data_IF_460823821342
#
_entry.id   IF_460823821342
#
_cell.length_a   1.000
_cell.length_b   1.000
_cell.length_c   1.000
_cell.angle_alpha   90.00
_cell.angle_beta   90.00
_cell.angle_gamma   90.00
#
_symmetry.space_group_name_H-M   'P 1'
#
loop_
_entity.id
_entity.type
_entity.pdbx_description
1 polymer ?
#
# COMPACT_ATOMS: atom_id res chain seq x y z
N UNK A 1 -40.40 6.63 -57.46
CA UNK A 1 -39.29 7.50 -57.61
C UNK A 1 -38.48 7.36 -56.14
N UNK A 2 -37.05 6.51 -56.45
CA UNK A 2 -36.38 6.48 -55.90
C UNK A 2 -36.55 4.90 -55.15
N UNK A 3 -35.88 4.03 -55.27
CA UNK A 3 -34.87 3.38 -55.46
C UNK A 3 -33.57 3.77 -54.40
N UNK A 4 -33.33 2.65 -53.35
CA UNK A 4 -32.07 2.81 -52.78
C UNK A 4 -31.59 1.20 -52.62
N UNK A 5 -30.14 1.07 -52.96
CA UNK A 5 -29.74 -0.41 -53.18
C UNK A 5 -29.08 -0.56 -52.06
N UNK A 6 -29.35 -1.86 -51.68
CA UNK A 6 -28.47 -2.64 -51.03
C UNK A 6 -27.96 -4.12 -50.88
N UNK A 7 -26.79 -3.70 -52.10
CA UNK A 7 -26.60 -5.20 -52.54
C UNK A 7 -26.15 -5.91 -51.53
N UNK A 8 -26.19 -7.06 -51.67
CA UNK A 8 -25.96 -8.25 -51.20
C UNK A 8 -24.95 -9.22 -51.62
N UNK A 9 -23.54 -8.21 -51.37
CA UNK A 9 -22.23 -9.01 -52.02
C UNK A 9 -22.30 -10.85 -51.32
N UNK A 10 -22.69 -11.73 -52.46
CA UNK A 10 -22.46 -13.51 -52.76
C UNK A 10 -21.71 -12.89 -53.32
N UNK A 11 -20.21 -12.94 -52.40
CA UNK A 11 -19.05 -13.42 -52.88
C UNK A 11 -18.64 -14.70 -53.42
N UNK A 12 -19.24 -14.81 -55.11
CA UNK A 12 -18.49 -15.88 -55.76
C UNK A 12 -17.06 -16.98 -55.50
N UNK A 13 -17.06 -17.94 -54.72
CA UNK A 13 -16.23 -18.71 -54.72
C UNK A 13 -15.87 -18.96 -55.80
N UNK A 14 -14.59 -18.60 -56.19
CA UNK A 14 -13.61 -19.01 -57.44
C UNK A 14 -13.74 -20.77 -57.66
N UNK A 15 -14.17 -21.23 -58.79
CA UNK A 15 -14.41 -22.74 -59.14
C UNK A 15 -13.11 -23.26 -58.57
N UNK A 16 -13.06 -24.72 -57.85
CA UNK A 16 -12.05 -25.09 -57.34
C UNK A 16 -10.60 -25.33 -58.35
N UNK A 17 -9.73 -24.79 -58.70
CA UNK A 17 -8.84 -24.76 -59.68
C UNK A 17 -7.96 -25.26 -58.81
N UNK A 18 -8.07 -26.74 -58.76
CA UNK A 18 -6.69 -28.00 -59.06
C UNK A 18 -7.26 -29.54 -59.53
N UNK A 19 -7.49 -29.75 -60.75
CA UNK A 19 -7.83 -31.11 -61.01
C UNK A 19 -6.43 -32.30 -60.50
N UNK A 20 -7.36 -32.90 -60.31
CA UNK A 20 -5.66 -34.48 -59.72
C UNK A 20 -4.95 -34.17 -60.63
N UNK A 21 -4.11 -34.86 -60.01
CA UNK A 21 -2.30 -34.58 -60.85
C UNK A 21 -2.69 -35.59 -62.26
N UNK A 22 -1.84 -35.29 -63.06
CA UNK A 22 -2.25 -35.74 -64.92
C UNK A 22 -2.50 -37.08 -64.33
N UNK A 23 -4.13 -37.00 -65.09
CA UNK A 23 -5.02 -38.72 -64.42
C UNK A 23 -4.54 -39.63 -65.85
N UNK A 24 -3.09 -39.66 -66.63
CA UNK A 24 -2.92 -40.23 -67.97
C UNK A 24 -2.85 -41.38 -67.85
N UNK A 25 -2.40 -42.34 -67.00
CA UNK A 25 -2.10 -43.71 -66.64
C UNK A 25 -3.77 -44.05 -66.22
N UNK A 26 -4.48 -43.16 -65.33
CA UNK A 26 -5.79 -44.04 -64.67
C UNK A 26 -6.38 -43.69 -65.63
N UNK A 27 -6.94 -42.88 -66.52
CA UNK A 27 -7.62 -42.69 -67.47
C UNK A 27 -7.41 -43.97 -68.85
N UNK A 28 -5.95 -43.84 -69.00
CA UNK A 28 -5.99 -45.16 -69.67
C UNK A 28 -6.20 -46.63 -69.21
N UNK A 29 -5.91 -47.03 -68.14
CA UNK A 29 -6.21 -48.27 -67.38
C UNK A 29 -7.52 -48.18 -67.32
N UNK A 30 -8.45 -47.09 -66.76
CA UNK A 30 -9.99 -47.58 -66.66
C UNK A 30 -10.21 -47.42 -68.03
N UNK A 31 -9.92 -46.58 -69.34
CA UNK A 31 -10.51 -47.24 -70.63
C UNK A 31 -9.57 -48.37 -71.54
N UNK A 32 -8.74 -49.29 -70.50
CA UNK A 32 -8.33 -50.30 -71.20
C UNK A 32 -9.01 -51.56 -70.60
N UNK A 33 -9.79 -51.06 -69.01
CA UNK A 33 -10.37 -52.19 -68.67
C UNK A 33 -12.32 -52.19 -69.27
N UNK A 34 -12.69 -50.69 -69.35
CA UNK A 34 -13.85 -50.67 -70.20
C UNK A 34 -13.58 -51.43 -71.60
N UNK A 35 -12.71 -51.11 -72.32
CA UNK A 35 -12.64 -51.95 -73.50
C UNK A 35 -12.19 -53.46 -73.63
N UNK A 36 -11.60 -53.97 -72.13
CA UNK A 36 -11.92 -55.23 -72.10
C UNK A 36 -12.98 -55.68 -71.60
N UNK A 37 -13.74 -55.30 -70.86
CA UNK A 37 -15.36 -55.38 -70.35
C UNK A 37 -16.50 -55.60 -71.55
N UNK A 38 -16.16 -54.57 -72.33
CA UNK A 38 -17.50 -54.08 -73.65
C UNK A 38 -16.80 -55.70 -74.78
N UNK A 39 -16.03 -56.32 -74.73
CA UNK A 39 -15.64 -57.55 -75.65
C UNK A 39 -14.51 -57.27 -77.19
N UNK A 40 -14.64 -55.81 -77.37
CA UNK A 40 -14.17 -55.25 -78.22
C UNK A 40 -13.15 -55.03 -79.08
N UNK A 41 -11.96 -55.74 -77.90
CA UNK A 41 -10.52 -56.12 -78.42
C UNK A 41 -10.16 -57.27 -78.82
N UNK A 42 -9.79 -58.01 -80.12
CA UNK A 42 -8.92 -58.99 -81.11
C UNK A 42 -7.71 -58.85 -80.98
N UNK A 43 -7.33 -59.29 -80.16
CA UNK A 43 -5.87 -59.40 -80.36
C UNK A 43 -4.46 -60.86 -80.06
N UNK A 44 -3.80 -60.42 -81.05
CA UNK A 44 -2.81 -62.05 -81.22
C UNK A 44 -2.51 -62.30 -79.56
N UNK A 45 -1.91 -63.62 -79.16
CA UNK A 45 -1.73 -63.96 -78.22
C UNK A 45 -0.39 -63.75 -77.28
N UNK A 46 0.80 -63.52 -77.71
CA UNK A 46 2.09 -62.72 -77.41
C UNK A 46 1.73 -61.48 -76.27
N UNK A 47 1.52 -60.87 -77.14
CA UNK A 47 1.40 -59.06 -76.30
C UNK A 47 0.14 -58.91 -75.08
N UNK A 48 -1.07 -59.79 -74.96
CA UNK A 48 -1.94 -60.25 -73.97
C UNK A 48 -1.48 -60.53 -72.77
N UNK A 49 -0.17 -61.05 -72.61
CA UNK A 49 0.75 -61.27 -71.17
C UNK A 49 1.53 -59.97 -70.86
N UNK A 50 1.88 -59.26 -71.96
CA UNK A 50 2.71 -58.27 -71.06
C UNK A 50 1.89 -56.53 -70.62
N UNK A 51 0.71 -56.66 -71.49
CA UNK A 51 -0.14 -55.64 -71.20
C UNK A 51 -0.97 -55.56 -70.40
N UNK A 52 -1.16 -56.99 -69.44
CA UNK A 52 -2.24 -57.41 -68.44
C UNK A 52 -0.82 -57.62 -67.45
N UNK A 53 0.06 -57.95 -67.28
CA UNK A 53 0.71 -57.89 -66.15
C UNK A 53 1.51 -56.10 -66.23
N UNK A 54 1.40 -55.34 -67.11
CA UNK A 54 1.80 -53.79 -66.28
C UNK A 54 0.37 -53.29 -65.90
N UNK A 55 -0.67 -53.65 -66.27
CA UNK A 55 -2.18 -53.38 -65.55
C UNK A 55 -2.06 -53.98 -63.89
N UNK A 56 -1.29 -54.65 -64.02
CA UNK A 56 -1.55 -55.48 -62.73
C UNK A 56 -0.35 -54.86 -61.74
N UNK A 57 0.62 -54.53 -62.33
CA UNK A 57 1.77 -54.17 -61.40
C UNK A 57 1.14 -52.42 -61.44
N UNK A 58 0.24 -51.50 -62.37
CA UNK A 58 0.25 -50.17 -61.81
C UNK A 58 -0.71 -50.44 -60.29
N UNK A 59 -1.85 -51.44 -61.09
CA UNK A 59 -3.76 -51.67 -59.52
C UNK A 59 -2.65 -52.00 -58.48
N UNK A 60 -1.57 -52.74 -58.80
CA UNK A 60 -0.42 -52.65 -57.46
C UNK A 60 0.12 -52.00 -56.37
N UNK A 61 0.27 -51.18 -57.72
CA UNK A 61 1.34 -49.89 -56.85
C UNK A 61 0.34 -48.68 -56.84
N UNK A 62 -0.54 -48.04 -57.42
CA UNK A 62 -2.12 -47.40 -56.59
C UNK A 62 -2.87 -48.16 -55.65
N UNK A 63 -3.15 -49.24 -55.05
CA UNK A 63 -3.32 -50.08 -54.03
C UNK A 63 -2.27 -49.82 -52.72
N UNK A 64 -1.34 -49.78 -52.87
CA UNK A 64 -0.54 -50.04 -52.36
C UNK A 64 -0.22 -48.70 -51.72
N UNK A 65 -0.41 -47.62 -52.49
CA UNK A 65 -0.04 -45.80 -52.18
C UNK A 65 -1.76 -45.53 -51.73
N UNK A 66 -2.75 -45.78 -52.18
CA UNK A 66 -3.83 -46.09 -51.24
C UNK A 66 -3.93 -46.22 -50.12
N UNK A 67 -3.41 -47.58 -49.67
CA UNK A 67 -3.19 -48.18 -48.37
C UNK A 67 -2.66 -47.43 -47.56
N UNK A 68 -1.40 -47.01 -48.06
CA UNK A 68 -0.04 -46.37 -46.97
C UNK A 68 -0.50 -44.45 -46.28
N UNK A 69 -1.15 -44.28 -47.81
CA UNK A 69 -1.97 -42.88 -47.36
C UNK A 69 -3.66 -42.86 -46.18
N UNK A 70 -4.14 -43.96 -46.17
CA UNK A 70 -5.42 -44.26 -45.39
C UNK A 70 -4.66 -44.52 -44.08
N UNK A 71 -3.64 -45.64 -44.10
CA UNK A 71 -2.84 -45.38 -42.89
C UNK A 71 -2.48 -44.71 -41.94
N UNK A 72 -1.99 -43.46 -42.93
CA UNK A 72 -1.12 -42.16 -42.21
C UNK A 72 -2.35 -41.42 -41.85
N UNK A 73 -3.23 -41.47 -42.55
CA UNK A 73 -5.01 -40.76 -42.25
C UNK A 73 -5.32 -41.16 -40.94
N UNK A 74 -5.39 -42.61 -40.67
CA UNK A 74 -6.17 -43.12 -39.52
C UNK A 74 -5.07 -43.08 -38.17
N UNK A 75 -3.55 -43.53 -38.64
CA UNK A 75 -2.25 -42.55 -37.31
C UNK A 75 -2.58 -41.25 -36.62
N UNK A 76 -3.02 -40.41 -37.69
CA UNK A 76 -3.24 -38.69 -37.41
C UNK A 76 -4.20 -38.48 -36.97
N UNK A 77 -5.70 -39.08 -37.24
CA UNK A 77 -6.52 -39.41 -36.30
C UNK A 77 -7.04 -39.73 -35.13
N UNK A 78 -6.34 -40.97 -35.00
CA UNK A 78 -6.17 -41.32 -33.31
C UNK A 78 -5.21 -40.44 -32.93
N UNK A 79 -4.58 -39.98 -33.21
CA UNK A 79 -3.61 -38.74 -32.62
C UNK A 79 -4.21 -37.48 -31.88
N UNK A 80 -5.41 -36.98 -33.37
CA UNK A 80 -6.34 -35.79 -33.22
C UNK A 80 -7.36 -36.04 -31.80
N UNK A 81 -7.86 -37.97 -31.21
CA UNK A 81 -9.02 -38.07 -30.60
C UNK A 81 -7.68 -38.34 -29.03
N UNK A 82 -6.76 -38.41 -29.11
CA UNK A 82 -6.11 -38.61 -28.26
C UNK A 82 -5.67 -36.80 -27.25
N UNK A 83 -5.80 -36.39 -28.01
CA UNK A 83 -5.68 -34.78 -28.32
C UNK A 83 -6.87 -34.04 -27.41
N UNK A 84 -7.62 -34.72 -28.34
CA UNK A 84 -9.42 -34.47 -27.58
C UNK A 84 -9.64 -35.02 -26.07
N UNK A 85 -9.25 -36.25 -25.65
CA UNK A 85 -9.41 -36.80 -24.64
C UNK A 85 -8.50 -36.13 -23.62
N UNK A 86 -7.13 -35.94 -23.69
CA UNK A 86 -6.55 -34.77 -22.99
C UNK A 86 -6.82 -33.74 -22.75
N UNK A 87 -7.70 -32.53 -23.73
CA UNK A 87 -8.48 -31.29 -22.88
C UNK A 87 -9.37 -31.91 -22.18
N UNK A 88 -10.03 -32.83 -22.54
CA UNK A 88 -11.31 -33.25 -21.79
C UNK A 88 -10.79 -33.37 -19.99
N UNK A 89 -9.68 -33.61 -20.06
CA UNK A 89 -8.80 -33.97 -19.10
C UNK A 89 -8.44 -32.95 -18.37
N UNK A 90 -8.35 -31.34 -19.23
CA UNK A 90 -7.92 -30.46 -18.90
C UNK A 90 -6.50 -30.90 -18.81
N UNK A 91 -6.04 -31.49 -19.74
CA UNK A 91 -4.46 -31.92 -19.64
C UNK A 91 -3.73 -30.81 -21.08
N UNK A 92 -3.19 -30.09 -20.88
CA UNK A 92 -2.45 -28.93 -21.90
C UNK A 92 -1.47 -29.38 -22.85
N UNK A 93 -0.56 -30.44 -22.30
CA UNK A 93 0.80 -30.99 -23.19
C UNK A 93 0.39 -30.95 -24.72
N UNK A 94 -0.59 -32.08 -24.67
CA UNK A 94 -0.52 -32.45 -26.06
C UNK A 94 -0.69 -31.56 -27.26
N UNK A 95 -0.09 -31.73 -28.30
CA UNK A 95 -0.36 -30.71 -29.62
C UNK A 95 -1.05 -31.66 -30.74
N UNK A 96 -1.65 -31.43 -31.33
CA UNK A 96 -1.94 -32.21 -32.81
C UNK A 96 -1.08 -31.42 -33.61
N UNK A 97 -0.44 -32.17 -34.25
CA UNK A 97 0.61 -31.87 -35.39
C UNK A 97 -0.17 -31.66 -36.90
N UNK A 98 0.56 -30.35 -36.88
CA UNK A 98 0.12 -30.11 -38.32
C UNK A 98 1.03 -30.30 -39.78
N UNK A 99 0.42 -31.63 -40.60
CA UNK A 99 1.51 -31.41 -42.11
C UNK A 99 1.65 -30.51 -42.94
N UNK A 100 2.88 -30.58 -43.74
CA UNK A 100 2.91 -29.92 -44.89
C UNK A 100 2.04 -29.78 -46.14
N UNK A 101 1.32 -30.60 -46.06
CA UNK A 101 0.36 -31.08 -47.17
C UNK A 101 -0.97 -30.21 -46.75
N UNK A 102 -1.43 -29.58 -46.05
CA UNK A 102 -2.33 -28.86 -45.34
C UNK A 102 -3.67 -29.53 -45.85
N UNK A 103 -3.84 -30.61 -45.57
CA UNK A 103 -5.25 -31.16 -45.70
C UNK A 103 -6.61 -30.98 -44.87
N UNK A 104 -7.51 -31.94 -44.94
CA UNK A 104 -8.82 -31.06 -44.10
C UNK A 104 -8.36 -31.33 -42.72
N UNK A 105 -7.52 -32.25 -42.29
CA UNK A 105 -6.85 -33.00 -40.63
C UNK A 105 -6.26 -31.93 -40.08
N UNK A 106 -5.53 -31.14 -40.67
CA UNK A 106 -4.70 -29.95 -40.62
C UNK A 106 -5.73 -28.94 -39.92
N UNK A 107 -6.89 -28.92 -40.69
CA UNK A 107 -8.23 -27.88 -40.37
C UNK A 107 -7.94 -27.92 -38.80
N UNK A 108 -8.22 -28.91 -38.59
CA UNK A 108 -9.18 -29.66 -37.31
C UNK A 108 -7.80 -29.77 -36.39
N UNK A 109 -6.64 -29.99 -36.55
CA UNK A 109 -5.49 -29.76 -35.95
C UNK A 109 -5.38 -28.34 -35.05
N UNK A 110 -5.49 -27.34 -35.98
CA UNK A 110 -5.34 -26.11 -36.06
C UNK A 110 -6.29 -25.85 -35.09
N UNK A 111 -7.23 -25.92 -35.44
CA UNK A 111 -8.83 -25.54 -34.14
C UNK A 111 -8.51 -26.34 -33.24
N UNK A 112 -8.41 -27.23 -32.62
CA UNK A 112 -8.19 -28.06 -31.56
C UNK A 112 -6.60 -27.28 -31.26
N UNK A 113 -5.82 -26.49 -31.70
CA UNK A 113 -4.68 -25.93 -30.73
C UNK A 113 -5.18 -24.45 -30.41
N UNK A 114 -6.10 -24.07 -31.09
CA UNK A 114 -6.65 -22.91 -31.16
C UNK A 114 -7.17 -22.85 -29.23
N UNK A 115 -8.93 -23.72 -29.42
CA UNK A 115 -9.61 -23.97 -28.55
C UNK A 115 -8.28 -24.56 -27.15
N UNK A 116 -7.17 -24.98 -27.19
CA UNK A 116 -6.19 -25.56 -26.43
C UNK A 116 -6.02 -24.80 -25.75
N UNK A 117 -4.98 -23.59 -26.52
CA UNK A 117 -4.81 -22.38 -26.35
C UNK A 117 -5.69 -21.26 -25.32
N UNK A 118 -7.07 -20.97 -25.84
CA UNK A 118 -8.19 -20.65 -25.70
C UNK A 118 -8.32 -20.80 -24.16
N UNK A 119 -9.07 -22.52 -24.09
CA UNK A 119 -9.24 -22.76 -22.71
C UNK A 119 -7.93 -23.00 -21.52
N UNK A 120 -6.43 -23.05 -22.05
CA UNK A 120 -5.60 -23.00 -21.21
C UNK A 120 -5.43 -21.55 -20.77
N UNK A 121 -5.56 -20.68 -21.26
CA UNK A 121 -5.52 -19.53 -21.24
C UNK A 121 -6.23 -19.04 -20.00
N UNK A 122 -7.44 -19.36 -20.18
CA UNK A 122 -9.00 -19.50 -19.51
C UNK A 122 -8.13 -20.04 -18.40
N UNK A 123 -7.95 -20.95 -17.86
CA UNK A 123 -8.01 -21.98 -16.90
C UNK A 123 -7.06 -21.52 -15.94
N UNK A 124 -5.57 -21.03 -16.39
CA UNK A 124 -4.35 -20.65 -16.17
C UNK A 124 -4.88 -19.13 -15.40
N UNK A 125 -5.59 -17.97 -16.07
CA UNK A 125 -6.15 -16.83 -15.60
C UNK A 125 -6.85 -17.51 -13.73
N UNK A 126 -7.89 -18.60 -13.89
CA UNK A 126 -8.80 -18.64 -12.92
C UNK A 126 -7.90 -18.99 -11.85
N UNK A 127 -6.63 -20.14 -12.05
CA UNK A 127 -5.57 -20.71 -11.13
C UNK A 127 -4.76 -19.50 -10.15
N UNK A 128 -4.89 -18.48 -11.49
CA UNK A 128 -3.68 -17.32 -10.61
C UNK A 128 -4.77 -16.40 -10.03
N UNK A 129 -5.90 -16.03 -10.03
CA UNK A 129 -6.87 -15.84 -9.61
C UNK A 129 -7.35 -16.22 -8.08
N UNK A 130 -7.39 -17.42 -7.85
CA UNK A 130 -7.07 -18.43 -6.85
C UNK A 130 -6.27 -18.23 -6.27
N UNK A 131 -5.05 -18.08 -6.45
CA UNK A 131 -3.91 -18.09 -5.97
C UNK A 131 -3.90 -16.90 -5.62
N UNK A 132 -3.96 -15.51 -5.83
CA UNK A 132 -3.94 -14.47 -5.11
C UNK A 132 -5.30 -13.95 -4.25
N UNK A 133 -6.13 -14.89 -4.17
CA UNK A 133 -7.16 -14.39 -3.42
C UNK A 133 -6.92 -15.42 -2.39
N UNK A 134 -6.55 -16.72 -2.19
CA UNK A 134 -5.37 -17.27 -1.17
C UNK A 134 -4.50 -17.20 -0.83
N UNK A 135 -3.72 -16.39 -1.23
CA UNK A 135 -2.08 -15.58 -0.83
C UNK A 135 -2.52 -14.62 -0.02
N UNK A 136 -3.77 -13.52 -0.32
CA UNK A 136 -3.68 -12.20 -0.11
C UNK A 136 -3.76 -12.58 1.81
N UNK A 137 -2.73 -11.46 2.85
CA UNK A 137 -2.63 -10.89 3.59
C UNK A 137 -4.08 -11.10 4.62
N UNK A 138 -4.55 -9.89 3.94
CA UNK A 138 -5.71 -9.19 4.40
C UNK A 138 -7.27 -9.99 4.26
N UNK A 139 -7.69 -10.43 5.75
CA UNK A 139 -9.10 -11.02 5.27
C UNK A 139 -10.14 -10.69 4.03
N UNK A 140 -10.23 -11.61 3.64
CA UNK A 140 -11.21 -11.39 2.16
C UNK A 140 -12.57 -12.06 2.05
N UNK A 141 -13.87 -11.28 2.69
CA UNK A 141 -14.75 -12.27 2.38
C UNK A 141 -16.23 -11.56 1.07
N UNK A 142 -16.35 -12.46 0.27
CA UNK A 142 -17.20 -12.55 -1.01
C UNK A 142 -18.94 -12.61 -0.65
N UNK A 143 -19.71 -11.88 -0.54
CA UNK A 143 -20.92 -12.04 -0.14
C UNK A 143 -21.79 -11.93 -1.82
N UNK A 144 -22.86 -12.12 -2.06
CA UNK A 144 -23.99 -12.19 -3.14
C UNK A 144 -24.40 -10.45 -2.60
N UNK A 145 -25.47 -10.14 -3.68
CA UNK A 145 -26.03 -8.98 -2.89
C UNK A 145 -26.92 -9.08 -2.17
N UNK A 146 -27.31 -10.43 -1.41
CA UNK A 146 -28.39 -10.42 0.09
C UNK A 146 -26.75 -10.22 1.15
N UNK A 147 -26.04 -10.31 1.02
CA UNK A 147 -25.10 -10.15 1.74
C UNK A 147 -24.82 -11.59 2.44
N UNK A 148 -24.88 -12.36 1.66
CA UNK A 148 -25.00 -14.04 2.05
C UNK A 148 -23.63 -14.60 1.86
N UNK A 149 -22.80 -15.07 2.65
CA UNK A 149 -21.61 -15.25 2.18
C UNK A 149 -21.25 -16.23 1.00
N UNK A 150 -20.58 -16.20 0.00
CA UNK A 150 -20.09 -16.99 -1.49
C UNK A 150 -19.01 -17.78 -0.96
N UNK A 151 -17.89 -17.22 -0.61
CA UNK A 151 -16.59 -17.47 -0.03
C UNK A 151 -15.86 -16.15 0.47
N UNK A 152 -14.43 -16.60 1.28
CA UNK A 152 -13.57 -16.32 1.93
C UNK A 152 -12.32 -16.75 1.64
N UNK A 153 -11.52 -16.11 2.20
CA UNK A 153 -9.81 -16.58 1.81
C UNK A 153 -9.58 -17.31 2.75
N UNK A 154 -8.02 -17.38 2.59
CA UNK A 154 -7.64 -18.17 4.15
C UNK A 154 -7.34 -17.28 5.20
N UNK A 155 -7.16 -16.17 4.95
CA UNK A 155 -6.55 -14.91 6.02
C UNK A 155 -8.09 -14.96 7.06
N UNK A 156 -9.30 -15.05 6.57
CA UNK A 156 -10.30 -14.62 7.02
C UNK A 156 -10.54 -15.99 7.92
N UNK A 157 -10.58 -17.11 7.40
CA UNK A 157 -10.61 -18.48 8.49
C UNK A 157 -9.46 -18.37 9.64
N UNK A 158 -8.23 -18.08 9.31
CA UNK A 158 -7.43 -17.75 10.24
C UNK A 158 -7.37 -16.85 10.91
N UNK A 159 -7.83 -15.25 10.57
CA UNK A 159 -8.51 -14.19 11.77
C UNK A 159 -9.44 -14.64 12.76
N UNK A 160 -10.55 -15.00 12.11
CA UNK A 160 -12.03 -15.37 12.62
C UNK A 160 -12.28 -16.66 12.90
N UNK A 161 -11.30 -17.48 12.69
CA UNK A 161 -11.53 -19.01 13.42
C UNK A 161 -12.79 -19.85 12.80
N UNK A 162 -13.47 -19.31 11.99
CA UNK A 162 -14.56 -20.00 11.30
C UNK A 162 -13.69 -20.76 9.92
N UNK A 163 -14.20 -21.80 9.66
CA UNK A 163 -14.26 -22.58 8.11
C UNK A 163 -15.01 -21.98 7.52
N UNK A 164 -14.78 -22.01 5.96
CA UNK A 164 -15.19 -21.34 4.75
C UNK A 164 -16.63 -22.49 4.81
N UNK A 165 -16.66 -23.80 4.93
CA UNK A 165 -18.28 -24.14 5.42
C UNK A 165 -18.93 -24.16 6.23
N UNK A 166 -18.60 -23.03 7.40
CA UNK A 166 -18.89 -22.54 8.15
C UNK A 166 -19.66 -21.03 7.95
N UNK A 167 -19.03 -20.52 7.19
CA UNK A 167 -19.58 -19.18 6.40
C UNK A 167 -20.47 -18.87 5.71
N UNK A 168 -20.23 -20.39 4.73
CA UNK A 168 -20.84 -20.60 3.51
C UNK A 168 -22.36 -20.28 3.18
N UNK A 169 -22.78 -19.61 2.60
CA UNK A 169 -24.68 -19.31 3.08
C UNK A 169 -25.04 -18.29 3.88
N UNK A 170 -24.11 -18.16 4.67
CA UNK A 170 -24.36 -17.05 6.45
C UNK A 170 -24.57 -15.67 5.48
N UNK A 171 -25.35 -15.27 6.53
CA UNK A 171 -25.34 -13.96 6.66
C UNK A 171 -24.16 -13.12 7.15
N UNK A 172 -22.91 -12.46 6.24
CA UNK A 172 -21.94 -11.66 6.45
C UNK A 172 -21.94 -10.73 8.29
N UNK A 173 -22.77 -10.15 7.91
CA UNK A 173 -23.31 -9.78 9.45
C UNK A 173 -23.42 -10.29 10.91
N UNK A 174 -23.31 -11.35 10.49
CA UNK A 174 -23.10 -12.23 11.85
C UNK A 174 -21.44 -12.34 12.27
N UNK A 175 -20.57 -12.09 11.15
CA UNK A 175 -19.39 -11.51 12.02
C UNK A 175 -18.73 -10.23 12.71
N UNK A 176 -20.01 -9.29 12.91
CA UNK A 176 -19.93 -8.22 13.52
C UNK A 176 -21.03 -7.88 14.54
N UNK A 177 -20.24 -7.33 15.42
CA UNK A 177 -21.00 -7.32 16.93
C UNK A 177 -22.00 -6.06 16.89
N UNK A 178 -22.40 -5.13 15.53
CA UNK A 178 -23.02 -3.83 15.51
C UNK A 178 -23.67 -4.43 13.74
N UNK A 179 -25.11 -3.93 13.95
CA UNK A 179 -25.84 -4.07 12.77
C UNK A 179 -26.13 -2.24 11.87
N UNK A 180 -25.54 -3.34 10.59
CA UNK A 180 -25.43 -1.82 9.82
C UNK A 180 -26.51 -2.07 9.18
N UNK A 181 -26.79 -1.20 8.29
CA UNK A 181 -27.79 -1.38 7.68
C UNK A 181 -26.70 -1.20 6.09
N UNK A 182 -27.71 -2.75 5.35
CA UNK A 182 -26.74 -2.84 3.91
C UNK A 182 -26.59 -2.00 2.85
N UNK A 183 -27.01 -0.65 3.00
CA UNK A 183 -26.89 0.13 2.19
C UNK A 183 -25.71 1.11 2.93
N UNK A 184 -25.22 1.33 4.36
CA UNK A 184 -24.34 1.30 4.87
C UNK A 184 -23.03 0.92 4.71
N UNK A 185 -22.84 -0.70 4.30
CA UNK A 185 -21.94 -1.82 4.18
C UNK A 185 -21.42 -1.44 2.74
N UNK A 186 -22.12 -0.66 1.96
CA UNK A 186 -21.69 -0.51 0.53
C UNK A 186 -20.39 0.62 0.32
N UNK A 187 -20.50 1.65 1.47
CA UNK A 187 -19.45 2.80 1.07
C UNK A 187 -18.35 2.54 2.40
N UNK A 188 -18.00 1.28 2.79
CA UNK A 188 -17.43 1.34 4.12
C UNK A 188 -15.72 1.61 3.53
N UNK A 189 -14.88 2.41 3.65
CA UNK A 189 -14.01 2.64 3.57
C UNK A 189 -13.06 3.09 4.74
N UNK A 190 -12.53 1.76 5.38
CA UNK A 190 -11.19 2.13 6.59
C UNK A 190 -12.54 2.27 7.88
N UNK A 191 -13.28 1.70 8.16
CA UNK A 191 -14.46 1.91 8.86
C UNK A 191 -13.50 1.07 10.44
N UNK A 192 -13.14 1.66 11.43
CA UNK A 192 -12.95 0.34 13.03
C UNK A 192 -14.11 -0.21 13.04
N UNK A 193 -14.47 -1.55 12.99
CA UNK A 193 -15.11 -2.11 13.73
C UNK A 193 -14.91 -3.37 14.76
N UNK A 194 -15.42 -3.71 15.35
CA UNK A 194 -15.68 -5.26 16.06
C UNK A 194 -16.34 -6.24 15.77
N UNK A 195 -15.36 -7.28 15.53
CA UNK A 195 -15.54 -8.29 14.38
C UNK A 195 -15.80 -9.53 15.83
N UNK A 196 -16.53 -10.35 15.71
CA UNK A 196 -16.70 -11.66 16.72
C UNK A 196 -15.82 -13.24 15.36
N UNK A 197 -14.76 -13.55 16.50
CA UNK A 197 -14.05 -14.78 16.30
C UNK A 197 -15.17 -16.13 16.61
N UNK A 198 -15.49 -17.13 16.05
CA UNK A 198 -15.54 -18.47 16.87
C UNK A 198 -15.27 -18.83 18.14
N UNK A 199 -14.03 -18.17 19.04
CA UNK A 199 -14.44 -18.51 19.98
C UNK A 199 -14.84 -17.64 20.83
N UNK A 200 -15.54 -16.41 20.06
CA UNK A 200 -16.40 -15.60 21.25
C UNK A 200 -15.85 -13.90 21.26
N UNK A 201 -14.69 -14.38 21.14
CA UNK A 201 -13.33 -13.38 21.10
C UNK A 201 -13.74 -12.13 20.17
N UNK A 202 -13.57 -10.59 20.87
CA UNK A 202 -14.05 -9.59 20.03
C UNK A 202 -12.01 -9.10 18.88
N UNK A 203 -12.58 -9.07 18.15
CA UNK A 203 -11.00 -7.99 17.30
C UNK A 203 -11.63 -6.82 16.54
N UNK A 204 -10.65 -5.86 16.64
CA UNK A 204 -10.72 -4.87 16.09
C UNK A 204 -10.00 -4.95 14.80
N UNK A 205 -11.32 -4.99 13.71
CA UNK A 205 -10.43 -4.66 12.14
C UNK A 205 -11.11 -3.01 11.56
N UNK A 206 -9.86 -3.29 10.40
CA UNK A 206 -10.68 -2.06 9.34
C UNK A 206 -11.54 -2.41 8.30
N UNK A 207 -12.46 -2.59 8.41
CA UNK A 207 -13.69 -3.08 7.25
C UNK A 207 -13.55 -2.09 6.07
N UNK A 208 -12.80 -2.51 5.03
CA UNK A 208 -13.76 -2.18 3.67
C UNK A 208 -14.37 -2.63 2.49
N UNK A 209 -14.96 -2.26 1.82
CA UNK A 209 -16.11 -2.76 1.44
C UNK A 209 -16.21 -2.27 -0.46
N UNK A 210 -16.33 -3.15 -0.91
CA UNK A 210 -16.08 -2.63 -2.85
C UNK A 210 -17.31 -3.68 -3.32
N UNK A 211 -18.23 -2.79 -3.99
CA UNK A 211 -19.22 -3.62 -4.93
C UNK A 211 -18.27 -4.20 -6.06
N UNK A 212 -18.71 -5.42 -6.49
CA UNK A 212 -18.91 -6.51 -7.53
C UNK A 212 -20.18 -5.92 -8.54
N UNK A 213 -19.51 -5.65 -9.56
CA UNK A 213 -20.05 -5.32 -11.04
C UNK A 213 -20.18 -6.04 -12.06
N UNK A 214 -21.15 -6.37 -12.72
CA UNK A 214 -21.05 -6.79 -13.94
C UNK A 214 -21.82 -5.64 -15.00
N UNK A 215 -20.97 -4.92 -15.88
CA UNK A 215 -22.03 -3.77 -16.19
C UNK A 215 -22.48 -2.89 -15.56
N UNK A 216 -23.64 -2.30 -15.03
CA UNK A 216 -24.44 -1.81 -14.32
C UNK A 216 -25.17 -2.68 -13.34
N UNK A 217 -24.85 -3.98 -13.59
CA UNK A 217 -25.77 -4.60 -12.24
C UNK A 217 -24.70 -4.95 -10.98
N UNK A 218 -24.83 -4.58 -9.82
CA UNK A 218 -24.29 -5.14 -8.63
C UNK A 218 -24.35 -6.60 -8.35
N UNK A 219 -23.68 -7.70 -8.54
CA UNK A 219 -23.30 -9.33 -8.27
C UNK A 219 -23.50 -9.61 -6.80
N UNK A 220 -22.48 -8.78 -6.35
CA UNK A 220 -22.35 -8.58 -4.93
C UNK A 220 -21.48 -7.46 -4.73
N UNK A 221 -20.58 -7.92 -3.08
CA UNK A 221 -20.16 -7.01 -2.61
C UNK A 221 -18.41 -8.27 -2.33
N UNK A 222 -17.39 -7.80 -1.92
CA UNK A 222 -16.18 -7.67 -1.44
C UNK A 222 -16.04 -6.53 -0.09
N UNK A 223 -15.78 -7.45 0.78
CA UNK A 223 -15.44 -7.21 1.82
C UNK A 223 -14.03 -7.46 2.33
N UNK A 224 -13.15 -6.81 2.85
CA UNK A 224 -11.65 -6.66 3.00
C UNK A 224 -11.58 -6.52 5.06
N UNK A 225 -10.62 -7.32 5.72
CA UNK A 225 -11.06 -7.11 6.94
C UNK A 225 -9.63 -7.08 7.30
N UNK A 226 -9.14 -6.21 7.63
CA UNK A 226 -7.70 -6.22 8.72
C UNK A 226 -7.51 -6.00 9.92
N UNK A 227 -7.15 -6.76 10.31
CA UNK A 227 -6.22 -6.80 11.71
C UNK A 227 -5.69 -4.97 12.41
N UNK A 228 -6.48 -4.35 13.07
CA UNK A 228 -5.44 -2.96 13.25
C UNK A 228 -5.40 -3.11 14.96
N UNK A 229 -4.92 -4.20 15.62
CA UNK A 229 -4.89 -4.58 17.20
C UNK A 229 -3.20 -3.64 17.03
N UNK A 230 -2.44 -4.34 16.91
CA UNK A 230 -1.02 -4.11 16.58
C UNK A 230 -0.89 -2.46 16.48
N UNK A 231 -1.46 -1.80 15.24
CA UNK A 231 -1.56 -0.60 15.14
C UNK A 231 -2.36 0.30 16.45
N UNK A 232 -3.40 -0.40 16.82
CA UNK A 232 -3.75 0.75 17.86
C UNK A 232 -3.01 0.56 19.09
N UNK A 233 -2.32 -0.59 19.42
CA UNK A 233 -1.40 -0.76 20.81
C UNK A 233 -0.18 -0.20 20.23
N UNK A 234 0.32 0.04 19.21
CA UNK A 234 1.82 1.41 18.59
C UNK A 234 0.90 2.96 18.84
N UNK A 235 -0.22 3.01 18.42
CA UNK A 235 -0.73 4.38 18.39
C UNK A 235 -0.78 4.52 19.69
N UNK A 236 -1.17 3.77 20.76
CA UNK A 236 -1.80 4.09 22.24
C UNK A 236 -0.39 4.11 23.00
N UNK A 237 1.08 3.54 22.96
CA UNK A 237 2.19 3.63 23.29
C UNK A 237 2.52 5.19 22.68
N UNK A 238 2.25 5.67 21.90
CA UNK A 238 3.12 6.92 21.34
C UNK A 238 2.32 7.72 22.05
N UNK A 239 1.06 7.51 21.95
CA UNK A 239 0.27 8.77 22.76
C UNK A 239 0.75 9.22 24.19
N UNK A 240 0.84 7.70 24.81
CA UNK A 240 1.81 7.57 26.48
C UNK A 240 2.72 8.36 26.32
N UNK A 241 3.82 8.22 25.12
CA UNK A 241 5.32 8.90 25.33
C UNK A 241 4.48 10.26 24.94
N UNK A 242 4.16 11.04 23.90
CA UNK A 242 3.85 12.15 23.97
C UNK A 242 3.75 13.15 24.80
N UNK A 243 2.27 12.38 25.71
CA UNK A 243 2.16 12.83 27.04
C UNK A 243 3.33 12.89 28.42
N UNK A 244 4.04 11.73 28.27
CA UNK A 244 5.22 11.52 29.07
C UNK A 244 6.55 12.95 29.00
N UNK A 245 6.58 13.20 27.94
CA UNK A 245 7.70 13.94 27.51
C UNK A 245 6.73 15.37 27.85
N UNK A 246 5.49 15.16 27.22
CA UNK A 246 5.20 16.71 27.42
C UNK A 246 4.85 17.34 29.10
N UNK A 247 4.21 16.18 29.70
CA UNK A 247 4.58 16.63 31.49
C UNK A 247 6.07 16.82 31.43
N UNK A 248 7.15 16.11 31.22
CA UNK A 248 8.74 16.13 31.55
C UNK A 248 8.94 17.56 30.97
N UNK A 249 8.55 18.08 29.55
CA UNK A 249 8.81 19.37 29.22
C UNK A 249 8.10 20.53 29.95
N UNK A 250 6.85 20.25 30.37
CA UNK A 250 6.27 21.49 31.53
C UNK A 250 6.89 21.14 33.01
N UNK A 251 7.40 20.17 33.49
CA UNK A 251 8.48 20.29 34.47
C UNK A 251 9.94 20.74 34.59
N UNK A 252 10.21 20.51 33.28
CA UNK A 252 11.29 21.81 33.35
C UNK A 252 11.09 23.36 32.59
N UNK A 253 10.10 23.27 32.24
CA UNK A 253 9.41 24.54 32.09
C UNK A 253 9.37 25.40 33.67
N UNK A 254 8.90 24.82 33.99
CA UNK A 254 8.11 25.32 35.36
C UNK A 254 9.98 25.65 36.56
N UNK A 255 11.03 25.01 36.17
CA UNK A 255 11.53 24.82 36.38
C UNK A 255 13.08 26.08 36.21
N UNK A 256 12.53 26.67 35.10
CA UNK A 256 13.41 27.48 33.93
C UNK A 256 13.69 28.93 34.56
N UNK A 257 13.56 29.75 35.04
CA UNK A 257 13.91 30.31 36.01
C UNK A 257 13.24 30.55 37.81
N UNK A 258 14.17 29.56 38.06
CA UNK A 258 14.06 29.42 39.68
C UNK A 258 14.40 31.17 40.33
N UNK A 259 13.46 31.59 41.24
CA UNK A 259 14.03 32.43 42.00
C UNK A 259 14.41 32.07 43.23
N UNK A 260 16.04 31.71 43.34
CA UNK A 260 16.26 31.03 44.32
C UNK A 260 16.55 31.72 45.70
N UNK A 261 15.73 32.15 47.00
CA UNK A 261 16.28 32.35 48.22
C UNK A 261 17.51 31.67 48.53
N UNK A 262 18.45 32.53 48.94
CA UNK A 262 19.80 32.38 49.76
C UNK A 262 20.06 32.82 50.67
N UNK A 263 19.07 33.62 51.05
CA UNK A 263 18.74 34.18 52.64
C UNK A 263 17.00 34.88 52.93
N UNK A 264 16.57 35.34 53.87
CA UNK A 264 15.04 36.10 54.01
C UNK A 264 15.53 37.28 53.03
N UNK A 265 16.34 38.16 53.19
CA UNK A 265 16.54 39.29 52.22
C UNK A 265 17.34 39.13 51.36
N UNK A 266 17.92 38.38 50.40
CA UNK A 266 18.54 37.91 49.21
C UNK A 266 17.80 36.77 48.59
N UNK A 267 17.58 37.15 47.28
CA UNK A 267 16.98 35.92 46.31
C UNK A 267 17.79 35.98 44.88
N UNK A 268 18.38 35.31 44.13
CA UNK A 268 19.03 35.07 43.07
C UNK A 268 17.77 34.84 41.68
N UNK A 269 17.76 34.88 40.71
CA UNK A 269 17.47 34.67 39.43
C UNK A 269 18.74 34.30 38.32
N UNK A 270 18.93 33.05 38.28
CA UNK A 270 19.74 32.17 37.40
C UNK A 270 18.71 32.31 36.10
N UNK A 271 20.09 33.03 35.02
CA UNK A 271 18.93 32.92 33.52
C UNK A 271 20.39 31.73 32.71
N UNK A 272 19.57 31.07 32.58
CA UNK A 272 20.57 29.89 31.90
C UNK A 272 20.03 29.46 30.20
N UNK A 273 20.52 29.79 29.60
CA UNK A 273 20.35 29.37 27.69
C UNK A 273 20.47 30.53 26.84
N UNK A 274 19.81 29.87 25.79
CA UNK A 274 19.28 31.13 24.56
C UNK A 274 17.91 32.18 25.76
N UNK A 275 18.09 33.04 25.75
CA UNK A 275 16.70 34.34 26.17
C UNK A 275 16.39 34.35 25.05
N UNK A 276 14.95 34.65 24.60
CA UNK A 276 13.84 35.03 23.42
C UNK A 276 13.32 36.14 24.49
N UNK A 277 12.22 36.77 23.65
CA UNK A 277 11.24 37.59 23.78
C UNK A 277 10.67 36.78 24.70
N UNK A 278 9.82 35.83 24.50
CA UNK A 278 8.74 35.01 25.66
C UNK A 278 9.44 34.66 26.80
N UNK A 279 11.19 34.24 26.69
CA UNK A 279 11.16 33.93 27.85
C UNK A 279 11.80 35.31 28.50
N UNK A 280 11.81 36.28 28.38
CA UNK A 280 12.48 37.62 28.41
C UNK A 280 10.99 38.36 29.95
N UNK A 281 9.69 38.06 28.91
CA UNK A 281 8.34 38.17 29.71
C UNK A 281 8.16 37.36 31.07
N UNK A 282 8.82 36.18 30.68
CA UNK A 282 8.55 35.12 32.00
C UNK A 282 9.58 35.48 32.69
N UNK A 283 10.78 36.00 32.22
CA UNK A 283 12.04 36.32 33.24
C UNK A 283 10.99 37.75 34.23
N UNK A 284 10.46 38.61 33.75
CA UNK A 284 10.19 39.92 34.59
C UNK A 284 8.80 39.52 35.36
N UNK A 285 8.21 38.23 34.65
CA UNK A 285 7.41 38.30 35.77
C UNK A 285 7.49 37.00 36.82
N UNK A 286 8.41 36.53 36.47
CA UNK A 286 8.86 35.53 37.80
C UNK A 286 9.37 36.17 38.83
N UNK A 287 10.41 37.51 38.39
CA UNK A 287 11.22 38.06 39.35
C UNK A 287 10.14 38.52 39.89
N UNK A 288 9.08 39.36 39.60
CA UNK A 288 8.11 39.88 40.41
C UNK A 288 7.28 40.09 41.26
N UNK A 289 7.17 39.07 40.86
CA UNK A 289 6.27 37.61 41.66
C UNK A 289 6.77 36.93 42.57
N UNK A 290 8.25 36.38 42.32
CA UNK A 290 8.96 36.29 43.83
C UNK A 290 9.39 37.18 44.55
N UNK A 291 9.58 38.65 44.08
CA UNK A 291 9.85 39.73 44.89
C UNK A 291 8.39 39.74 45.66
N UNK A 292 7.26 40.11 45.34
CA UNK A 292 6.28 40.29 45.37
C UNK A 292 5.76 39.32 47.38
N UNK A 293 6.48 37.78 46.48
CA UNK A 293 6.29 36.93 47.73
C UNK A 293 6.89 36.72 48.84
N UNK A 294 8.46 37.09 48.86
CA UNK A 294 9.69 36.49 49.49
C UNK A 294 10.01 38.05 49.93
N UNK A 295 9.72 39.18 49.46
CA UNK A 295 9.86 40.53 50.03
C UNK A 295 11.04 40.97 50.59
N UNK A 296 12.36 40.40 49.14
CA UNK A 296 13.63 40.21 49.33
C UNK A 296 14.27 41.92 49.69
N UNK A 297 15.38 42.31 50.40
CA UNK A 297 16.18 43.57 49.75
C UNK A 297 16.99 43.57 48.95
N UNK A 298 17.52 42.34 48.48
CA UNK A 298 18.41 42.65 46.90
C UNK A 298 18.09 41.61 46.34
N UNK A 299 18.32 41.96 44.83
CA UNK A 299 17.71 40.42 43.99
C UNK A 299 18.47 41.04 43.17
N UNK A 300 19.34 39.45 43.08
CA UNK A 300 21.08 38.95 41.96
C UNK A 300 20.20 38.38 41.02
N UNK A 301 20.47 39.06 39.47
CA UNK A 301 20.05 38.27 38.14
C UNK A 301 21.83 38.09 38.22
N UNK A 302 21.46 36.56 37.42
CA UNK A 302 22.94 36.07 36.96
C UNK A 302 22.51 35.84 35.65
N UNK A 303 23.25 36.31 34.91
CA UNK A 303 23.27 35.98 33.14
C UNK A 303 24.62 35.83 32.74
N UNK A 304 25.54 34.72 34.29
CA UNK A 304 26.83 34.49 33.28
C UNK A 304 26.39 32.85 32.17
N UNK A 305 25.28 32.34 32.27
CA UNK A 305 24.90 31.56 31.44
C UNK A 305 24.28 31.88 30.26
N UNK A 306 23.82 33.21 29.89
CA UNK A 306 23.87 33.43 28.83
C UNK A 306 24.58 33.76 27.77
N UNK A 307 25.11 33.34 26.17
CA UNK A 307 26.12 33.25 25.84
C UNK A 307 26.21 34.87 24.92
N UNK A 308 24.94 35.28 24.63
CA UNK A 308 24.93 36.08 23.39
C UNK A 308 23.93 37.20 23.90
N UNK A 309 23.65 38.51 24.38
CA UNK A 309 22.68 39.18 24.64
C UNK A 309 22.54 40.26 23.22
N UNK A 310 20.88 40.24 22.60
CA UNK A 310 20.67 40.80 22.25
C UNK A 310 20.01 42.12 22.49
N UNK A 311 19.51 43.41 21.61
CA UNK A 311 18.35 44.47 21.98
C UNK A 311 17.53 43.48 22.45
N UNK A 312 16.58 42.96 22.30
CA UNK A 312 15.49 42.55 22.82
C UNK A 312 15.65 42.21 24.37
N UNK A 313 17.12 41.23 24.58
CA UNK A 313 17.42 40.80 25.56
C UNK A 313 17.77 41.64 26.70
N UNK A 314 18.71 42.88 26.18
CA UNK A 314 18.75 43.71 26.61
C UNK A 314 18.09 44.51 27.67
N UNK A 315 16.85 45.23 26.45
CA UNK A 315 15.73 45.59 26.61
C UNK A 315 15.12 45.22 28.04
N UNK A 316 15.18 43.52 27.98
CA UNK A 316 14.45 42.27 28.96
C UNK A 316 14.97 42.87 30.64
N UNK A 317 16.65 42.64 30.22
CA UNK A 317 17.13 42.85 31.59
C UNK A 317 16.61 44.10 31.92
N UNK A 318 16.86 45.22 31.60
CA UNK A 318 16.56 46.47 32.33
C UNK A 318 15.17 46.83 32.70
N UNK A 319 14.14 46.18 31.86
CA UNK A 319 12.85 46.68 32.52
C UNK A 319 12.49 45.64 33.74
N UNK A 320 12.97 44.51 33.23
CA UNK A 320 13.61 43.91 35.00
C UNK A 320 13.76 44.25 36.30
N UNK A 321 15.16 44.96 35.86
CA UNK A 321 16.06 45.42 36.77
C UNK A 321 14.99 46.91 37.68
N UNK A 322 14.30 47.58 36.19
CA UNK A 322 13.93 48.81 36.77
C UNK A 322 12.16 48.53 37.25
N UNK A 323 11.86 47.19 37.21
CA UNK A 323 10.52 47.00 37.61
C UNK A 323 10.37 46.60 39.27
N UNK A 324 11.58 45.62 39.25
CA UNK A 324 12.16 45.61 40.81
C UNK A 324 12.58 46.50 41.84
N UNK A 325 13.32 47.96 40.84
CA UNK A 325 13.38 48.80 41.96
C UNK A 325 12.26 49.36 42.46
N UNK A 326 11.13 49.56 41.27
CA UNK A 326 9.91 50.31 41.80
C UNK A 326 9.24 49.58 42.91
N UNK A 327 9.39 48.00 43.18
CA UNK A 327 8.98 47.16 44.81
C UNK A 327 9.41 47.45 45.62
N UNK A 328 10.52 48.69 45.25
CA UNK A 328 11.48 48.94 46.71
C UNK A 328 12.78 48.04 46.73
N UNK A 329 13.08 46.70 45.94
CA UNK A 329 14.41 46.37 45.55
C UNK A 329 15.32 46.48 45.28
N UNK A 330 16.86 46.51 46.25
CA UNK A 330 17.93 47.01 45.55
C UNK A 330 18.29 45.66 44.37
N UNK A 331 18.58 45.51 42.56
CA UNK A 331 19.17 44.72 42.18
C UNK A 331 20.89 45.00 41.72
N UNK A 332 20.82 43.47 41.56
CA UNK A 332 22.50 43.35 41.22
C UNK A 332 22.68 42.52 39.96
N UNK A 333 23.10 43.24 39.24
CA UNK A 333 23.65 42.08 37.80
C UNK A 333 24.99 41.55 38.29
N UNK A 334 24.83 40.32 38.09
CA UNK A 334 25.76 39.33 38.26
C UNK A 334 26.55 38.83 36.62
N UNK A 335 27.38 38.59 36.22
CA UNK A 335 28.15 37.50 34.78
C UNK A 335 28.19 38.43 33.48
N UNK A 336 28.15 40.00 33.81
CA UNK A 336 28.12 40.93 32.31
C UNK A 336 29.70 40.88 32.11
N UNK A 337 29.73 40.16 30.90
CA UNK A 337 31.42 40.16 30.10
C UNK A 337 31.10 41.75 29.26
N UNK A 338 32.71 41.67 29.05
CA UNK A 338 32.80 42.90 28.39
C UNK A 338 32.07 42.97 26.56
N UNK A 339 31.60 42.00 26.04
CA UNK A 339 30.91 41.99 24.79
C UNK A 339 29.74 42.43 25.45
N UNK A 340 28.90 42.25 26.55
CA UNK A 340 27.45 42.32 26.92
C UNK A 340 27.68 44.03 27.11
N UNK A 341 28.41 43.90 28.18
CA UNK A 341 28.83 46.10 28.61
C UNK A 341 28.42 46.82 27.36
N UNK A 342 29.78 46.25 26.31
CA UNK A 342 29.72 46.94 24.98
C UNK A 342 28.55 46.87 24.06
N UNK A 343 27.65 45.99 24.64
CA UNK A 343 25.93 45.88 23.53
C UNK A 343 25.32 46.99 24.22
N UNK A 344 25.18 46.99 25.41
CA UNK A 344 24.43 47.55 26.18
C UNK A 344 24.63 48.99 26.29
N UNK A 345 26.39 49.61 25.95
CA UNK A 345 26.55 51.06 25.80
C UNK A 345 25.82 51.31 24.53
N UNK A 346 26.34 50.31 23.42
CA UNK A 346 25.86 50.73 22.40
C UNK A 346 24.52 51.10 22.03
N UNK A 347 23.76 51.11 22.71
CA UNK A 347 22.33 50.83 22.40
C UNK A 347 21.91 52.25 23.64
N UNK A 348 22.45 52.16 23.99
CA UNK A 348 22.70 53.82 25.02
C UNK A 348 21.50 53.33 25.99
N UNK A 349 21.56 52.29 26.42
CA UNK A 349 20.79 52.13 27.72
C UNK A 349 21.60 51.63 28.68
N UNK A 350 20.98 53.11 29.87
CA UNK A 350 21.69 52.90 31.05
C UNK A 350 20.67 51.81 32.28
N UNK A 351 21.81 51.63 32.94
CA UNK A 351 21.03 51.03 33.88
C UNK A 351 21.18 51.41 35.51
N UNK A 352 20.31 52.85 35.91
CA UNK A 352 20.81 53.70 36.91
C UNK A 352 20.66 52.87 38.49
N UNK A 353 21.35 53.08 39.08
CA UNK A 353 20.97 52.60 40.19
C UNK A 353 21.21 50.61 40.55
N UNK A 354 21.43 50.01 39.04
CA UNK A 354 21.54 48.93 39.31
C UNK A 354 23.61 48.56 39.71
N UNK A 355 23.69 47.52 40.54
CA UNK A 355 24.66 47.28 40.90
C UNK A 355 25.57 46.35 39.79
N UNK A 356 26.72 45.86 39.27
CA UNK A 356 26.72 44.92 38.55
C UNK A 356 28.35 44.42 39.65
N UNK A 357 28.55 42.70 39.09
CA UNK A 357 29.76 42.35 39.67
C UNK A 357 29.88 41.19 38.63
N UNK A 358 31.18 40.99 38.30
CA UNK A 358 31.66 39.91 37.37
C UNK A 358 31.63 38.46 37.89
N UNK A 359 30.82 38.32 38.77
CA UNK A 359 30.61 36.46 39.46
C UNK A 359 29.19 37.02 40.27
N UNK A 360 28.47 35.56 40.51
CA UNK A 360 27.39 35.25 41.46
C UNK A 360 27.95 35.17 42.76
N UNK A 361 29.34 34.95 43.14
CA UNK A 361 29.79 34.89 44.29
C UNK A 361 30.01 36.64 44.60
N UNK A 362 30.70 37.38 44.40
CA UNK A 362 31.09 38.43 44.65
C UNK A 362 29.78 39.46 44.78
N UNK A 363 28.60 39.01 43.72
CA UNK A 363 27.47 39.53 44.28
C UNK A 363 26.72 39.19 45.39
N UNK A 364 26.53 38.11 45.86
CA UNK A 364 26.47 37.27 47.06
C UNK A 364 26.75 37.98 48.38
N UNK A 365 28.40 38.12 47.92
CA UNK A 365 29.04 38.51 49.36
C UNK A 365 29.30 40.65 49.30
N UNK A 366 28.67 40.93 48.54
CA UNK A 366 28.23 42.32 48.56
C UNK A 366 26.57 42.54 48.63
N UNK A 367 25.75 41.38 48.63
CA UNK A 367 24.37 41.81 49.34
C UNK A 367 24.35 41.87 51.20
N UNK A 368 25.50 40.58 51.20
CA UNK A 368 25.52 40.30 52.86
C UNK A 368 26.27 41.58 53.16
N UNK A 369 27.30 41.97 53.00
CA UNK A 369 27.75 43.41 53.75
C UNK A 369 27.51 44.30 53.69
N UNK A 370 26.26 44.27 52.75
CA UNK A 370 25.49 45.68 53.34
C UNK A 370 24.63 45.48 54.44
N UNK A 371 23.98 44.36 54.58
CA UNK A 371 23.71 43.71 55.90
C UNK A 371 24.13 44.45 57.15
N UNK A 372 25.73 43.76 57.56
CA UNK A 372 26.71 44.20 58.24
C UNK A 372 26.25 45.69 58.70
N UNK A 373 26.80 46.45 57.39
CA UNK A 373 27.06 48.01 57.50
C UNK A 373 25.48 48.79 57.58
N UNK A 374 24.39 48.28 57.56
CA UNK A 374 23.29 48.68 57.56
C UNK A 374 22.43 48.63 58.84
N UNK A 375 23.46 47.21 60.07
CA UNK A 375 23.02 46.78 61.41
C UNK A 375 23.72 47.76 61.90
N UNK A 376 24.85 48.03 61.89
CA UNK A 376 26.02 48.74 62.74
C UNK A 376 25.76 50.17 62.46
N UNK A 377 24.94 51.06 61.69
CA UNK A 377 24.35 52.40 61.67
C UNK A 377 23.93 52.73 62.85
N UNK A 378 24.58 53.84 63.56
CA UNK A 378 23.41 54.19 64.89
C UNK A 378 22.50 54.71 64.76
N UNK A 379 21.28 54.14 65.31
CA UNK A 379 19.84 54.75 65.12
C UNK A 379 20.06 56.13 66.34
N UNK A 380 20.48 57.17 65.53
CA UNK A 380 20.53 58.28 65.71
C UNK A 380 19.36 59.02 66.43
N UNK A 381 18.82 58.65 67.25
CA UNK A 381 17.69 59.18 68.37
C UNK A 381 17.48 60.60 67.99
N UNK A 382 16.44 61.62 67.05
CA UNK A 382 16.46 62.39 67.51
C UNK A 382 15.54 62.93 69.17
#
# INVERSE_FOLDING_TARGET
>A
MGTDDRDDGRRDWPPPSAGPPSDAGLREAVTMLRRLRAGDLVFPSRERVGLVGEILREIEALGSKVLSERKSEDERIATLTNVVVQLAALNFEARASISPAHDKLDGIAAGLNMLREELQSSTVSRTYLDSVFASMADALVVVDAAGLVRTVNRATTELLGFSERELLGKPVSTLFLEEHDPAQILALHGHEMQCLTKSGAVIEASVSTSPLQNGSTIEGFVCVLRDITDRKRAEEERMRLEEAIRAKNDLIRTMSTPLIPITDDIVVMPLVGTLDQERADQVIESLLRGIAKAQPRVAILDITAVPVVDADVAGALVRAAHAARMLGVDVVLTGLRAEVAKTLVDMGLDLPGVRTCSTLKSGIALSMNRKAQKAEAPRRSS
#
